data_IF_199075789117
#
_entry.id   IF_199075789117
#
_cell.length_a   1.000
_cell.length_b   1.000
_cell.length_c   1.000
_cell.angle_alpha   90.00
_cell.angle_beta   90.00
_cell.angle_gamma   90.00
#
_symmetry.space_group_name_H-M   'P 1'
#
loop_
_entity.id
_entity.type
_entity.pdbx_description
1 polymer ?
#
# COMPACT_ATOMS: atom_id res chain seq x y z
N UNK A 1 -39.21 -54.12 -42.97
CA UNK A 1 -38.07 -52.73 -42.94
C UNK A 1 -38.67 -51.61 -41.36
N UNK A 2 -40.39 -51.70 -41.43
CA UNK A 2 -40.57 -50.82 -40.52
C UNK A 2 -40.50 -51.48 -38.79
N UNK A 3 -40.40 -53.12 -38.91
CA UNK A 3 -39.83 -53.45 -37.42
C UNK A 3 -38.48 -52.95 -36.88
N UNK A 4 -37.36 -53.51 -38.36
CA UNK A 4 -36.09 -52.83 -38.06
C UNK A 4 -35.37 -51.68 -37.38
N UNK A 5 -36.43 -50.49 -38.30
CA UNK A 5 -36.73 -49.06 -37.48
C UNK A 5 -37.16 -48.97 -35.97
N UNK A 6 -37.94 -49.81 -35.44
CA UNK A 6 -39.10 -49.87 -33.60
C UNK A 6 -37.56 -50.24 -33.17
N UNK A 7 -36.60 -51.16 -33.59
CA UNK A 7 -35.43 -51.83 -32.69
C UNK A 7 -34.37 -50.78 -32.48
N UNK A 8 -34.21 -50.25 -33.59
CA UNK A 8 -33.24 -48.94 -33.48
C UNK A 8 -33.72 -47.64 -32.56
N UNK A 9 -35.08 -47.36 -32.48
CA UNK A 9 -35.61 -46.38 -31.53
C UNK A 9 -35.83 -46.79 -30.42
N UNK A 10 -35.77 -48.13 -29.66
CA UNK A 10 -35.67 -48.62 -28.49
C UNK A 10 -34.54 -48.80 -27.53
N UNK A 11 -33.36 -48.25 -27.93
CA UNK A 11 -31.69 -48.25 -27.67
C UNK A 11 -31.34 -47.22 -27.49
N UNK A 12 -32.54 -45.91 -27.79
CA UNK A 12 -32.10 -44.43 -27.23
C UNK A 12 -32.34 -44.14 -25.83
N UNK A 13 -32.08 -44.71 -25.25
CA UNK A 13 -32.68 -44.29 -23.84
C UNK A 13 -31.05 -43.97 -22.89
N UNK A 14 -30.75 -43.18 -22.90
CA UNK A 14 -29.67 -42.66 -22.44
C UNK A 14 -30.11 -42.02 -21.30
N UNK A 15 -30.17 -42.29 -20.28
CA UNK A 15 -30.78 -41.77 -19.29
C UNK A 15 -30.02 -40.85 -18.60
N UNK A 16 -31.30 -39.80 -17.83
CA UNK A 16 -30.81 -38.64 -17.76
C UNK A 16 -29.59 -39.04 -17.03
N UNK A 17 -29.36 -39.53 -15.85
CA UNK A 17 -28.35 -39.70 -14.92
C UNK A 17 -27.13 -40.48 -15.86
N UNK A 18 -27.29 -41.26 -16.45
CA UNK A 18 -25.73 -41.32 -17.06
C UNK A 18 -25.62 -40.50 -17.78
N UNK A 19 -26.16 -39.48 -18.60
CA UNK A 19 -25.87 -38.42 -19.44
C UNK A 19 -25.06 -37.38 -18.43
N UNK A 20 -25.83 -37.24 -17.15
CA UNK A 20 -25.47 -36.15 -16.08
C UNK A 20 -24.01 -36.86 -15.68
N UNK A 21 -24.08 -38.06 -15.80
CA UNK A 21 -22.26 -39.09 -15.18
C UNK A 21 -21.10 -38.34 -16.22
N UNK A 22 -21.87 -38.75 -17.58
CA UNK A 22 -21.01 -38.26 -18.69
C UNK A 22 -20.12 -36.90 -18.61
N UNK A 23 -21.33 -35.95 -18.58
CA UNK A 23 -21.37 -34.55 -18.51
C UNK A 23 -20.15 -34.50 -17.33
N UNK A 24 -20.71 -34.73 -15.88
CA UNK A 24 -19.43 -34.88 -14.76
C UNK A 24 -18.59 -35.01 -14.87
N UNK A 25 -17.74 -36.38 -16.11
CA UNK A 25 -16.55 -36.46 -16.20
C UNK A 25 -16.48 -35.62 -16.88
N UNK A 26 -16.93 -35.62 -17.75
CA UNK A 26 -16.45 -34.63 -19.47
C UNK A 26 -15.82 -33.28 -18.41
N UNK A 27 -16.52 -32.37 -17.31
CA UNK A 27 -16.28 -31.13 -16.83
C UNK A 27 -14.75 -31.76 -15.88
N UNK A 28 -14.42 -33.07 -15.17
CA UNK A 28 -13.59 -33.22 -14.48
C UNK A 28 -12.15 -32.87 -15.03
N UNK A 29 -12.59 -34.18 -16.78
CA UNK A 29 -11.52 -33.91 -17.59
C UNK A 29 -10.65 -32.71 -17.76
N UNK A 30 -11.98 -32.02 -18.15
CA UNK A 30 -11.71 -30.00 -18.35
C UNK A 30 -10.78 -29.50 -17.42
N UNK A 31 -11.52 -30.16 -15.96
CA UNK A 31 -10.75 -29.26 -15.10
C UNK A 31 -9.18 -29.59 -14.35
N UNK A 32 -9.13 -30.80 -14.73
CA UNK A 32 -7.62 -31.57 -14.76
C UNK A 32 -6.18 -31.07 -15.75
N UNK A 33 -6.75 -30.86 -17.02
CA UNK A 33 -6.50 -30.15 -18.24
C UNK A 33 -5.91 -28.40 -18.08
N UNK A 34 -6.72 -28.17 -17.13
CA UNK A 34 -6.39 -26.62 -16.45
C UNK A 34 -6.35 -25.75 -17.81
N UNK A 35 -7.49 -25.40 -18.06
CA UNK A 35 -7.78 -24.25 -19.67
C UNK A 35 -6.95 -23.15 -18.78
N UNK A 36 -6.24 -22.29 -19.10
CA UNK A 36 -6.38 -20.78 -18.74
C UNK A 36 -7.17 -19.88 -19.86
N UNK A 37 -7.65 -18.67 -19.61
CA UNK A 37 -7.84 -17.95 -20.06
C UNK A 37 -6.97 -16.76 -20.06
N UNK A 38 -6.47 -16.26 -20.79
CA UNK A 38 -5.48 -14.69 -20.78
C UNK A 38 -6.73 -13.56 -20.67
N UNK A 39 -6.49 -13.05 -18.88
CA UNK A 39 -7.11 -11.99 -18.69
C UNK A 39 -6.42 -10.75 -18.46
N UNK A 40 -6.47 -9.93 -18.89
CA UNK A 40 -6.08 -8.74 -18.30
C UNK A 40 -6.40 -7.81 -17.39
N UNK A 41 -5.44 -7.88 -16.63
CA UNK A 41 -5.31 -7.02 -15.15
C UNK A 41 -4.14 -6.17 -15.32
N UNK A 42 -4.63 -5.08 -13.98
CA UNK A 42 -3.41 -4.00 -14.00
C UNK A 42 -2.76 -4.55 -13.16
N UNK A 43 -1.26 -4.65 -13.16
CA UNK A 43 -0.13 -4.38 -12.10
C UNK A 43 0.07 -3.41 -12.02
N UNK A 44 0.05 -3.67 -10.45
CA UNK A 44 0.56 -2.18 -9.64
C UNK A 44 1.63 -2.70 -9.17
N UNK A 45 2.80 -1.88 -8.76
CA UNK A 45 3.93 -1.70 -8.12
C UNK A 45 4.28 -0.36 -7.55
N UNK A 46 4.47 -0.57 -6.27
CA UNK A 46 4.37 0.56 -5.38
C UNK A 46 5.82 0.51 -4.46
N UNK A 47 5.77 1.82 -4.75
CA UNK A 47 7.65 2.48 -3.72
C UNK A 47 6.70 3.23 -2.43
N UNK A 48 6.46 2.70 -1.29
CA UNK A 48 6.27 3.84 -0.22
C UNK A 48 7.40 3.97 0.70
N UNK A 49 6.90 5.61 0.57
CA UNK A 49 8.10 6.27 0.72
C UNK A 49 7.74 6.61 2.62
N UNK A 50 8.22 6.31 3.74
CA UNK A 50 8.04 6.60 4.78
C UNK A 50 9.19 7.58 5.38
N UNK A 51 8.38 8.63 5.66
CA UNK A 51 8.96 9.98 6.51
C UNK A 51 9.37 9.70 7.67
N UNK A 52 10.85 9.38 8.36
CA UNK A 52 11.24 9.03 9.65
C UNK A 52 11.94 10.11 9.93
N UNK A 53 11.91 11.56 9.52
CA UNK A 53 12.50 12.58 10.08
C UNK A 53 12.07 12.67 12.01
N UNK A 54 12.59 14.02 12.06
CA UNK A 54 12.87 13.77 13.76
C UNK A 54 10.96 14.71 13.89
N UNK A 55 10.20 15.56 13.74
CA UNK A 55 9.03 15.56 13.72
C UNK A 55 8.35 15.03 13.55
N UNK A 56 8.63 13.30 12.66
CA UNK A 56 7.55 12.24 12.98
C UNK A 56 7.59 11.39 14.50
N UNK A 57 8.26 12.00 15.10
CA UNK A 57 8.04 11.19 16.59
C UNK A 57 7.34 11.94 17.42
N UNK A 58 6.61 13.32 16.56
CA UNK A 58 5.26 14.04 17.33
C UNK A 58 4.30 13.45 17.68
N UNK A 59 3.72 13.61 19.21
CA UNK A 59 2.43 12.73 19.60
C UNK A 59 1.15 13.82 19.69
N UNK A 60 0.77 13.26 18.28
CA UNK A 60 -0.64 14.54 18.31
C UNK A 60 -1.58 13.10 17.12
N UNK A 61 -1.00 12.23 16.45
CA UNK A 61 -1.69 11.35 16.15
C UNK A 61 -2.79 10.49 17.54
N UNK A 62 -3.86 9.58 16.68
CA UNK A 62 -4.10 8.17 17.28
C UNK A 62 -5.13 7.54 16.93
N UNK A 63 -4.90 6.56 17.25
CA UNK A 63 -5.86 4.95 16.73
C UNK A 63 -6.38 4.61 18.10
N UNK A 64 -7.87 4.53 17.61
CA UNK A 64 -8.67 3.72 18.80
C UNK A 64 -8.70 4.83 20.16
N UNK A 65 -8.64 6.17 19.73
CA UNK A 65 -8.51 6.76 21.22
C UNK A 65 -7.04 6.94 21.97
N UNK A 66 -6.13 5.81 21.57
CA UNK A 66 -4.62 5.83 21.73
C UNK A 66 -3.56 7.28 20.94
N UNK A 67 -2.85 8.05 21.96
CA UNK A 67 -2.08 8.93 21.30
C UNK A 67 -0.88 7.98 21.08
N UNK A 68 -0.69 8.34 19.45
CA UNK A 68 0.93 7.69 19.16
C UNK A 68 1.38 9.04 18.53
N UNK A 69 2.63 8.41 17.82
CA UNK A 69 3.67 9.26 16.97
C UNK A 69 3.06 9.42 15.96
N UNK A 70 3.14 10.32 14.88
CA UNK A 70 3.28 10.26 13.51
C UNK A 70 3.82 8.70 12.52
N UNK A 71 5.00 8.82 13.49
CA UNK A 71 5.91 7.16 12.90
C UNK A 71 4.75 6.12 13.08
N UNK A 72 4.50 6.11 14.30
CA UNK A 72 3.80 4.59 14.59
C UNK A 72 2.16 4.99 13.69
N UNK A 73 1.70 5.98 13.73
CA UNK A 73 0.55 5.76 13.35
C UNK A 73 0.78 5.38 11.43
N UNK A 74 1.71 6.27 11.17
CA UNK A 74 2.41 5.62 9.54
C UNK A 74 2.72 3.81 9.98
N UNK A 75 3.14 3.35 10.24
CA UNK A 75 3.57 2.18 10.42
C UNK A 75 2.24 1.58 10.38
N UNK A 76 1.46 1.95 11.03
CA UNK A 76 -0.39 1.15 11.48
C UNK A 76 -0.86 1.16 9.92
N UNK A 77 -1.10 2.39 9.59
CA UNK A 77 -1.67 2.55 8.37
C UNK A 77 -1.13 2.10 7.05
N UNK A 78 0.22 1.59 6.87
CA UNK A 78 1.31 0.81 6.06
C UNK A 78 0.88 -0.77 6.04
N UNK A 79 0.40 -1.32 7.17
CA UNK A 79 0.14 -2.82 7.89
C UNK A 79 -1.21 -2.82 7.30
N UNK A 80 -2.18 -1.90 7.57
CA UNK A 80 -3.69 -2.19 6.90
C UNK A 80 -3.30 -1.90 5.23
N UNK A 81 -2.68 -1.27 4.67
CA UNK A 81 -2.48 -1.22 3.65
C UNK A 81 -1.98 -2.12 2.66
N UNK A 82 -0.94 -2.73 3.34
CA UNK A 82 -0.23 -4.01 2.79
C UNK A 82 -1.50 -5.30 2.96
N UNK A 83 -2.58 -5.53 3.87
CA UNK A 83 -3.45 -6.22 3.96
C UNK A 83 -4.77 -6.41 3.38
N UNK A 84 -5.22 -4.77 2.47
CA UNK A 84 -5.88 -4.51 1.85
C UNK A 84 -5.19 -4.96 0.21
N UNK A 85 -3.96 -4.52 -0.16
CA UNK A 85 -3.53 -4.89 -2.08
C UNK A 85 -3.46 -6.17 -2.20
N UNK A 86 -4.20 -6.54 -3.48
CA UNK A 86 -4.37 -7.98 -3.88
C UNK A 86 -3.17 -8.23 -4.30
N UNK A 87 -2.51 -9.88 -4.01
CA UNK A 87 -1.89 -10.65 -4.44
C UNK A 87 -1.52 -10.14 -5.82
N UNK A 88 -0.59 -10.44 -6.03
CA UNK A 88 0.57 -10.01 -7.57
C UNK A 88 1.11 -8.16 -7.83
N UNK A 89 0.98 -8.00 -6.65
CA UNK A 89 1.03 -5.98 -6.45
C UNK A 89 2.66 -6.95 -5.87
N UNK A 90 3.48 -5.78 -6.35
CA UNK A 90 4.62 -5.36 -6.08
C UNK A 90 5.07 -4.44 -4.80
N UNK A 91 5.55 -4.66 -4.44
CA UNK A 91 5.61 -3.11 -3.06
C UNK A 91 7.20 -3.30 -3.03
N UNK A 92 7.94 -2.16 -2.55
CA UNK A 92 8.82 -1.44 -1.89
C UNK A 92 8.91 -0.52 -0.74
N UNK A 93 9.49 -0.74 0.58
CA UNK A 93 9.67 -0.05 1.34
C UNK A 93 11.02 1.31 1.71
N UNK A 94 10.80 2.33 1.33
CA UNK A 94 11.05 3.48 1.25
C UNK A 94 11.35 4.37 2.09
N UNK A 95 12.70 4.98 3.40
CA UNK A 95 12.74 5.33 3.90
C UNK A 95 13.59 7.32 3.39
N UNK A 96 12.56 8.09 3.94
CA UNK A 96 13.43 9.15 3.57
C UNK A 96 13.81 9.83 4.18
N UNK A 97 14.94 10.70 4.67
CA UNK A 97 15.67 11.71 5.60
C UNK A 97 16.48 12.70 4.98
N UNK A 98 16.54 14.13 5.24
CA UNK A 98 17.20 14.59 4.55
C UNK A 98 16.77 15.40 3.38
N UNK A 99 17.35 14.54 2.71
CA UNK A 99 17.02 15.32 0.58
C UNK A 99 16.86 13.99 -0.18
N UNK A 100 17.09 13.02 0.59
CA UNK A 100 17.03 11.62 -0.44
C UNK A 100 16.32 10.27 0.32
N UNK A 101 15.63 9.90 -0.74
CA UNK A 101 14.81 8.43 -0.18
C UNK A 101 16.23 7.00 -0.37
N UNK A 102 16.14 6.14 0.72
CA UNK A 102 17.03 4.80 0.27
C UNK A 102 15.77 3.78 0.46
N UNK A 103 15.68 2.81 -0.51
CA UNK A 103 14.59 1.84 -0.59
C UNK A 103 15.49 1.11 -0.48
N UNK A 104 14.99 -0.20 0.62
CA UNK A 104 15.05 -1.24 1.52
C UNK A 104 15.67 -2.49 0.40
N UNK A 105 14.52 -2.51 -0.76
CA UNK A 105 14.72 -3.40 -1.43
C UNK A 105 13.82 -3.04 -2.93
N UNK A 106 14.25 -3.71 -3.58
CA UNK A 106 13.39 -3.12 -4.98
C UNK A 106 12.16 -3.95 -5.04
N UNK A 107 10.73 -3.62 -5.76
CA UNK A 107 9.56 -4.08 -5.27
C UNK A 107 9.58 -5.45 -5.62
N UNK A 108 9.17 -6.21 -4.39
CA UNK A 108 8.45 -7.49 -4.47
C UNK A 108 7.50 -7.77 -4.06
N UNK A 109 7.27 -8.82 -4.52
CA UNK A 109 5.60 -9.45 -5.01
C UNK A 109 5.05 -10.08 -3.30
N UNK A 110 3.47 -9.07 -2.69
CA UNK A 110 3.03 -9.03 -1.43
C UNK A 110 2.73 -9.83 -0.83
N UNK A 111 2.23 -11.50 -1.36
CA UNK A 111 1.81 -12.55 -0.96
C UNK A 111 2.67 -13.51 -0.47
N UNK A 112 3.56 -13.87 -1.40
CA UNK A 112 4.61 -14.51 -0.96
C UNK A 112 5.62 -13.84 -0.11
N UNK A 113 6.18 -12.83 -0.29
CA UNK A 113 6.84 -11.77 0.67
C UNK A 113 6.75 -11.32 2.04
N UNK A 114 4.83 -11.41 2.41
CA UNK A 114 4.55 -10.96 3.34
C UNK A 114 4.95 -10.21 4.42
N UNK A 115 5.08 -11.58 5.40
CA UNK A 115 6.08 -11.66 6.15
C UNK A 115 7.56 -10.77 6.94
N UNK A 116 7.85 -10.73 5.61
CA UNK A 116 8.97 -9.85 5.45
C UNK A 116 9.04 -8.44 5.39
N UNK A 117 7.91 -8.28 4.39
CA UNK A 117 7.52 -6.79 4.22
C UNK A 117 6.79 -6.43 5.48
N UNK A 118 5.75 -6.66 6.24
CA UNK A 118 5.38 -6.76 7.62
C UNK A 118 6.94 -6.23 8.78
N UNK A 119 7.47 -7.14 8.78
CA UNK A 119 8.36 -7.13 9.66
C UNK A 119 9.59 -6.06 9.00
N UNK A 120 9.74 -5.35 7.77
CA UNK A 120 9.98 -4.17 7.43
C UNK A 120 9.70 -3.08 7.71
N UNK A 121 8.58 -2.67 7.78
CA UNK A 121 7.11 -1.95 8.84
C UNK A 121 7.50 -1.60 10.00
N UNK A 122 7.62 -2.76 10.80
CA UNK A 122 7.52 -3.25 12.20
C UNK A 122 9.11 -2.27 12.46
N UNK A 123 10.18 -2.47 11.70
CA UNK A 123 11.58 -1.96 11.92
C UNK A 123 11.81 -0.63 11.51
N UNK A 124 10.84 0.11 10.96
CA UNK A 124 10.88 2.11 10.72
C UNK A 124 11.09 2.87 12.24
N UNK A 125 12.02 3.03 11.56
CA UNK A 125 12.61 3.68 13.11
C UNK A 125 13.00 5.21 12.77
N UNK A 126 13.18 6.22 13.57
CA UNK A 126 13.55 7.27 12.92
C UNK A 126 15.26 7.45 13.50
N UNK A 127 16.05 6.23 14.46
CA UNK A 127 17.23 6.36 14.88
C UNK A 127 18.13 6.02 13.03
N UNK A 128 17.16 5.11 12.29
CA UNK A 128 17.80 4.40 11.10
C UNK A 128 17.90 5.74 9.87
N UNK A 129 17.74 7.31 10.22
CA UNK A 129 18.31 8.43 10.11
C UNK A 129 19.21 9.08 9.84
N UNK A 130 20.09 9.65 8.85
CA UNK A 130 21.96 10.15 8.73
C UNK A 130 21.52 11.30 8.47
N UNK A 131 20.09 12.17 8.42
CA UNK A 131 20.14 13.57 8.65
C UNK A 131 19.12 14.02 9.66
N UNK A 132 19.27 14.74 10.19
CA UNK A 132 18.51 15.84 11.01
C UNK A 132 17.30 16.87 10.15
N UNK A 133 17.47 16.73 8.91
CA UNK A 133 17.00 18.31 7.87
C UNK A 133 15.71 16.93 7.11
N UNK A 134 14.98 17.62 6.45
CA UNK A 134 13.72 17.30 5.50
C UNK A 134 13.56 18.17 4.50
N UNK A 135 13.76 18.46 3.36
CA UNK A 135 13.69 18.83 2.27
C UNK A 135 13.54 18.05 1.24
N UNK A 136 11.61 17.82 1.47
CA UNK A 136 10.67 17.19 0.49
C UNK A 136 10.74 17.81 -0.55
N UNK A 137 11.30 18.72 -1.11
CA UNK A 137 11.01 19.17 -2.77
C UNK A 137 12.25 18.68 -3.45
N UNK A 138 12.95 18.26 -2.51
CA UNK A 138 14.94 18.30 -3.31
C UNK A 138 14.48 15.85 -3.31
N UNK A 139 13.85 15.79 -2.40
CA UNK A 139 13.59 14.52 -2.27
C UNK A 139 12.82 14.18 -3.51
N UNK A 140 11.94 14.93 -3.89
CA UNK A 140 11.13 13.71 -5.00
C UNK A 140 12.15 14.23 -6.54
N UNK A 141 13.14 14.63 -6.82
CA UNK A 141 14.38 14.42 -7.33
C UNK A 141 15.02 13.38 -7.50
N UNK A 142 15.35 13.25 -6.08
CA UNK A 142 16.08 12.14 -6.06
C UNK A 142 15.54 10.61 -5.73
N UNK A 143 14.23 10.70 -5.46
CA UNK A 143 13.32 9.46 -5.49
C UNK A 143 12.98 9.31 -7.38
N UNK A 144 12.40 10.51 -7.54
CA UNK A 144 12.54 10.33 -9.33
C UNK A 144 13.85 9.33 -10.09
N UNK A 145 14.61 9.38 -9.35
CA UNK A 145 16.05 9.01 -10.03
C UNK A 145 16.13 7.75 -9.43
N UNK A 146 15.54 7.34 -8.32
CA UNK A 146 15.78 5.93 -7.42
C UNK A 146 14.72 4.83 -8.08
N UNK A 147 13.27 5.18 -8.48
CA UNK A 147 12.61 4.79 -9.11
C UNK A 147 12.80 3.90 -10.60
N UNK A 148 13.57 5.01 -11.13
CA UNK A 148 14.37 4.86 -12.44
C UNK A 148 14.80 3.94 -12.64
N UNK A 149 15.90 3.58 -11.49
CA UNK A 149 16.62 2.32 -11.56
C UNK A 149 15.99 1.21 -11.20
N UNK A 150 14.93 1.49 -10.53
CA UNK A 150 14.41 -0.43 -10.49
C UNK A 150 14.36 -0.95 -11.96
N UNK A 151 13.94 -2.26 -12.23
CA UNK A 151 13.83 -3.04 -12.81
C UNK A 151 12.81 -2.62 -13.46
N UNK A 152 11.42 -2.10 -12.53
CA UNK A 152 10.01 -2.32 -13.24
C UNK A 152 9.27 -0.99 -12.56
N UNK A 153 8.65 -0.29 -13.41
CA UNK A 153 8.28 1.29 -12.91
C UNK A 153 7.27 0.84 -11.76
N UNK A 154 7.82 1.74 -11.13
CA UNK A 154 6.75 2.20 -9.79
C UNK A 154 6.14 3.17 -9.40
N UNK A 155 4.64 2.43 -9.03
CA UNK A 155 4.49 4.30 -8.27
C UNK A 155 4.75 4.52 -6.95
N UNK A 156 4.32 5.86 -6.56
CA UNK A 156 4.65 6.33 -5.58
C UNK A 156 3.88 7.10 -4.16
N UNK A 157 3.40 6.01 -3.36
CA UNK A 157 2.81 6.45 -2.01
C UNK A 157 4.07 7.13 -1.09
N UNK A 158 3.49 8.42 -1.18
CA UNK A 158 4.71 9.27 0.20
C UNK A 158 4.28 9.22 1.42
N UNK A 159 4.77 9.29 2.55
CA UNK A 159 3.94 9.77 3.99
C UNK A 159 5.14 11.01 4.37
N UNK A 160 4.45 11.61 4.88
CA UNK A 160 5.48 12.83 5.19
C UNK A 160 3.90 13.74 5.74
N UNK A 161 4.74 14.57 6.96
CA UNK A 161 4.15 15.74 7.70
C UNK A 161 4.33 17.50 7.03
N UNK A 162 5.02 17.03 6.00
CA UNK A 162 5.41 18.60 5.12
C UNK A 162 6.15 19.55 5.83
N UNK A 163 6.72 19.04 6.90
CA UNK A 163 7.59 20.16 7.00
C UNK A 163 9.09 20.37 6.39
N UNK A 164 9.17 21.12 5.99
CA UNK A 164 10.69 21.71 5.63
C UNK A 164 11.60 22.29 6.30
N UNK A 165 13.01 21.52 6.33
CA UNK A 165 13.93 21.95 7.96
C UNK A 165 14.96 21.84 7.00
N UNK A 166 15.92 23.04 6.62
CA UNK A 166 15.43 24.49 7.17
C UNK A 166 13.60 24.95 6.36
N UNK A 167 13.32 25.32 6.94
CA UNK A 167 12.00 26.46 6.67
C UNK A 167 12.52 27.47 5.17
N UNK A 168 11.59 26.92 4.21
CA UNK A 168 11.78 27.58 2.87
C UNK A 168 11.41 28.78 3.05
N UNK A 169 12.20 29.56 1.68
CA UNK A 169 12.68 30.51 1.76
C UNK A 169 12.60 30.75 0.19
N UNK A 170 12.98 32.19 -0.31
CA UNK A 170 13.40 32.63 -1.66
C UNK A 170 14.55 31.97 -2.56
N UNK A 171 15.64 31.87 -1.55
CA UNK A 171 16.98 30.99 -2.27
C UNK A 171 16.53 29.52 -1.94
N UNK A 172 16.87 28.78 -1.36
CA UNK A 172 16.23 27.37 -1.24
C UNK A 172 15.36 26.34 -1.55
N UNK A 173 13.87 26.93 -1.64
CA UNK A 173 13.02 26.83 -2.65
C UNK A 173 13.30 26.29 -3.64
N UNK A 174 13.34 24.69 -3.99
CA UNK A 174 13.79 24.15 -5.84
C UNK A 174 12.52 23.96 -6.79
N UNK A 175 12.88 25.00 -7.29
CA UNK A 175 11.54 24.82 -8.41
C UNK A 175 11.20 23.73 -9.30
N UNK A 176 10.24 23.17 -8.91
CA UNK A 176 9.57 21.87 -9.43
C UNK A 176 8.58 21.94 -10.65
N UNK A 177 8.54 23.61 -11.04
CA UNK A 177 8.50 23.45 -12.82
C UNK A 177 9.06 22.23 -13.94
N UNK A 178 10.23 21.96 -13.23
CA UNK A 178 10.80 20.95 -14.25
C UNK A 178 10.67 19.68 -13.81
N UNK A 179 9.92 18.82 -12.64
CA UNK A 179 9.68 17.84 -12.20
C UNK A 179 8.79 16.91 -13.35
N UNK A 180 8.89 16.11 -13.68
CA UNK A 180 8.31 15.21 -14.38
C UNK A 180 8.09 13.92 -13.69
N UNK A 181 6.90 13.52 -14.57
CA UNK A 181 6.62 11.82 -13.87
C UNK A 181 6.39 12.02 -12.40
N UNK A 182 5.46 12.92 -11.61
CA UNK A 182 4.44 12.64 -10.75
C UNK A 182 3.53 12.79 -10.81
N UNK A 183 2.85 11.90 -12.01
CA UNK A 183 1.28 12.05 -12.00
C UNK A 183 0.58 10.70 -11.72
N UNK A 184 1.45 9.82 -11.09
CA UNK A 184 1.31 8.33 -10.34
C UNK A 184 1.89 8.45 -9.33
N UNK A 185 2.05 9.61 -8.36
CA UNK A 185 2.29 9.69 -7.29
C UNK A 185 1.28 9.94 -6.58
N UNK A 186 1.09 9.53 -5.33
CA UNK A 186 0.09 9.68 -3.85
C UNK A 186 0.92 10.41 -2.88
N UNK A 187 0.69 11.78 -2.21
CA UNK A 187 1.18 12.44 -0.96
C UNK A 187 0.23 11.98 0.03
N UNK A 188 0.91 11.56 1.17
CA UNK A 188 -0.21 11.20 2.19
C UNK A 188 0.15 12.08 3.56
N UNK A 189 -0.48 13.36 3.74
CA UNK A 189 -0.30 13.74 5.06
C UNK A 189 -0.71 13.71 6.34
N UNK A 190 0.48 13.35 6.87
CA UNK A 190 0.65 12.55 8.28
C UNK A 190 0.49 14.19 9.31
N UNK A 191 -0.03 13.76 10.60
CA UNK A 191 0.18 14.46 11.55
C UNK A 191 -1.14 15.71 11.46
N UNK A 192 -1.31 16.15 12.62
CA UNK A 192 -1.56 17.03 13.08
C UNK A 192 -2.22 18.75 12.84
N UNK A 193 -3.06 18.96 12.77
CA UNK A 193 -2.85 20.47 11.82
C UNK A 193 -3.01 21.56 13.30
N UNK A 194 -3.67 20.83 14.42
CA UNK A 194 -2.75 21.89 15.99
C UNK A 194 -1.63 21.53 16.40
N UNK A 195 -0.70 20.92 16.13
CA UNK A 195 0.83 20.58 15.97
C UNK A 195 0.29 20.29 17.64
N UNK A 196 2.19 19.55 17.86
CA UNK A 196 2.83 19.15 19.30
C UNK A 196 4.32 19.00 19.19
N UNK A 197 4.38 19.73 20.10
CA UNK A 197 5.83 19.64 20.41
C UNK A 197 6.67 18.23 20.12
N UNK A 198 7.73 18.38 19.25
CA UNK A 198 8.78 17.56 18.69
C UNK A 198 9.45 16.94 20.17
N UNK A 199 9.14 15.70 20.82
CA UNK A 199 10.22 15.13 21.95
C UNK A 199 11.60 14.67 21.25
N UNK A 200 12.38 15.15 22.22
CA UNK A 200 13.61 14.62 21.91
C UNK A 200 13.80 13.53 22.60
N UNK A 201 14.28 12.77 21.88
CA UNK A 201 14.76 10.96 22.48
C UNK A 201 16.41 11.44 22.37
N UNK A 202 16.59 10.02 23.21
CA UNK A 202 18.30 9.57 22.81
C UNK A 202 18.41 8.29 21.95
N UNK A 203 19.46 7.86 22.18
CA UNK A 203 20.09 6.47 20.97
C UNK A 203 18.72 4.99 21.92
N UNK A 204 18.24 4.81 23.40
CA UNK A 204 17.76 4.36 23.41
C UNK A 204 15.94 4.53 23.31
N UNK A 205 15.64 5.47 22.59
CA UNK A 205 14.29 5.80 22.46
C UNK A 205 13.69 6.64 23.91
N UNK A 206 14.56 6.89 24.73
CA UNK A 206 14.25 7.61 25.84
C UNK A 206 14.19 9.19 25.74
N UNK A 207 12.73 9.93 26.43
CA UNK A 207 12.57 10.91 26.33
C UNK A 207 13.54 11.35 27.09
N UNK A 208 14.75 12.39 26.43
CA UNK A 208 15.47 13.63 27.14
C UNK A 208 14.63 14.74 27.23
N UNK A 209 13.90 15.49 26.42
CA UNK A 209 13.40 16.76 26.40
C UNK A 209 12.49 17.10 25.30
N UNK A 210 12.49 18.45 24.94
CA UNK A 210 11.48 18.73 23.77
C UNK A 210 12.96 19.10 22.86
N UNK A 211 12.77 19.63 21.66
CA UNK A 211 13.47 20.28 20.76
C UNK A 211 13.04 21.79 20.67
N UNK A 212 13.94 22.78 20.96
CA UNK A 212 13.53 24.14 20.74
C UNK A 212 13.38 25.15 19.40
N UNK A 213 12.55 26.35 19.99
CA UNK A 213 12.60 27.05 18.57
C UNK A 213 13.63 27.38 17.82
N UNK A 214 14.56 27.87 18.77
CA UNK A 214 16.21 28.11 18.42
C UNK A 214 16.71 27.22 17.78
N UNK A 215 16.93 25.66 17.98
CA UNK A 215 17.31 24.58 17.48
C UNK A 215 17.18 24.53 15.90
N UNK A 216 16.01 25.13 15.46
CA UNK A 216 16.31 25.19 13.81
C UNK A 216 16.59 26.50 13.16
N UNK A 217 17.24 26.72 14.20
CA UNK A 217 17.69 28.58 13.56
C UNK A 217 18.49 28.41 12.56
N UNK A 218 18.84 29.21 11.33
CA UNK A 218 19.50 29.93 10.45
C UNK A 218 20.98 30.42 11.32
N UNK A 219 21.87 29.36 10.64
CA UNK A 219 23.47 30.82 10.84
C UNK A 219 23.46 31.79 9.49
N UNK A 220 24.22 32.64 10.24
CA UNK A 220 24.36 33.94 8.85
C UNK A 220 25.14 33.50 7.94
N UNK A 221 24.72 33.07 6.65
CA UNK A 221 25.17 32.14 5.52
C UNK A 221 25.41 30.81 5.72
N UNK A 222 25.04 30.43 6.02
CA UNK A 222 24.65 28.60 6.03
C UNK A 222 23.44 28.19 6.43
N UNK A 223 22.83 27.14 5.82
CA UNK A 223 21.86 26.25 5.74
C UNK A 223 21.57 26.05 7.69
N UNK A 224 20.58 25.12 8.30
CA UNK A 224 20.10 25.14 9.34
C UNK A 224 20.76 24.50 9.95
N UNK A 225 21.33 24.68 11.40
CA UNK A 225 21.65 24.25 12.70
C UNK A 225 21.31 23.07 12.70
N UNK A 226 21.73 21.71 12.49
CA UNK A 226 20.95 20.15 12.90
C UNK A 226 22.46 19.71 13.42
N UNK A 227 22.22 18.73 13.91
CA UNK A 227 22.87 17.55 14.56
C UNK A 227 23.67 16.78 13.74
N UNK A 228 23.43 16.93 12.22
CA UNK A 228 23.85 16.25 11.00
C UNK A 228 24.75 17.13 10.20
N UNK A 229 24.86 18.72 10.63
CA UNK A 229 25.84 19.76 10.03
C UNK A 229 26.72 19.97 10.99
N UNK A 230 26.40 19.51 12.16
CA UNK A 230 27.66 19.69 13.33
C UNK A 230 28.56 18.13 13.71
N UNK A 231 28.48 17.19 13.16
CA UNK A 231 28.75 15.89 13.30
C UNK A 231 28.64 15.64 14.71
N UNK A 232 27.71 16.11 15.82
CA UNK A 232 27.74 16.04 17.17
C UNK A 232 26.62 15.91 17.38
N UNK A 233 26.03 15.02 17.90
CA UNK A 233 24.71 15.03 18.86
C UNK A 233 25.02 15.57 20.28
N UNK A 234 23.97 16.60 19.81
CA UNK A 234 23.89 17.83 21.04
C UNK A 234 22.53 17.28 22.16
N UNK A 235 23.02 17.34 23.37
CA UNK A 235 21.38 17.06 24.11
C UNK A 235 20.98 17.91 24.78
N UNK A 236 21.45 19.28 24.47
CA UNK A 236 20.53 20.84 24.16
C UNK A 236 18.52 20.65 24.11
N UNK A 237 17.79 20.81 25.12
CA UNK A 237 16.51 20.34 25.38
C UNK A 237 15.70 22.02 25.47
N UNK A 238 15.16 22.29 25.05
CA UNK A 238 14.03 23.80 25.39
C UNK A 238 13.68 23.69 26.78
N UNK A 239 14.34 24.94 27.73
CA UNK A 239 14.27 25.61 28.30
C UNK A 239 12.96 25.79 29.25
N UNK A 240 11.79 25.86 28.56
CA UNK A 240 10.98 25.76 28.92
C UNK A 240 9.93 25.53 28.23
N UNK A 241 8.21 25.51 28.51
CA UNK A 241 7.13 25.18 27.32
C UNK A 241 6.98 26.08 26.52
N UNK A 242 6.96 27.27 26.55
CA UNK A 242 6.83 28.15 25.44
C UNK A 242 8.08 28.47 24.72
N UNK A 243 9.38 27.66 25.05
CA UNK A 243 10.62 27.67 23.77
C UNK A 243 10.30 26.34 23.11
N UNK A 244 9.33 25.19 23.04
CA UNK A 244 9.28 24.12 22.43
C UNK A 244 8.91 24.44 20.95
N UNK A 245 9.86 23.77 19.89
CA UNK A 245 9.33 23.69 18.94
C UNK A 245 7.71 22.93 18.68
N UNK A 246 6.99 23.53 18.01
CA UNK A 246 5.49 23.08 17.50
C UNK A 246 5.75 22.48 16.21
N UNK A 247 5.78 21.99 15.59
CA UNK A 247 5.81 21.09 14.57
C UNK A 247 3.56 20.33 14.27
N UNK A 248 3.64 20.71 13.11
CA UNK A 248 2.56 20.83 12.69
C UNK A 248 2.07 19.69 10.98
N UNK A 249 1.07 19.45 10.67
CA UNK A 249 1.12 19.09 9.51
C UNK A 249 0.73 20.21 8.69
N UNK A 250 1.79 20.30 7.72
CA UNK A 250 1.85 21.29 6.81
C UNK A 250 0.98 21.26 5.26
N UNK A 251 -0.05 21.01 5.70
CA UNK A 251 -1.16 20.13 4.37
C UNK A 251 -1.27 21.29 3.05
N UNK A 252 -1.52 22.98 3.71
CA UNK A 252 -1.32 23.32 2.79
C UNK A 252 0.05 23.40 1.80
N UNK A 253 0.65 23.28 2.34
CA UNK A 253 2.11 22.87 1.66
C UNK A 253 2.01 21.83 0.60
N UNK A 254 1.52 20.71 1.38
CA UNK A 254 1.94 19.36 0.78
C UNK A 254 0.65 19.46 -0.49
N UNK A 255 -0.53 19.99 -0.28
CA UNK A 255 -1.67 19.91 -1.37
C UNK A 255 -0.38 21.27 -2.50
N UNK A 256 0.00 22.37 -2.37
CA UNK A 256 0.51 22.79 -3.54
C UNK A 256 1.70 22.25 -4.19
N UNK A 257 2.62 21.77 -3.23
CA UNK A 257 3.99 20.87 -3.89
C UNK A 257 3.10 19.75 -5.10
N UNK A 258 2.62 19.11 -4.37
CA UNK A 258 1.32 18.01 -4.45
C UNK A 258 1.24 18.11 -6.37
N UNK A 259 0.50 19.23 -6.31
CA UNK A 259 -0.26 20.06 -7.63
C UNK A 259 0.69 20.59 -8.46
N UNK A 260 2.15 20.92 -7.97
CA UNK A 260 3.17 21.62 -8.97
C UNK A 260 3.84 20.28 -9.60
N UNK A 261 3.86 19.08 -8.82
CA UNK A 261 4.16 17.72 -9.56
C UNK A 261 3.09 17.04 -10.53
N UNK A 262 1.81 17.50 -10.71
CA UNK A 262 0.60 16.58 -11.13
C UNK A 262 0.18 15.33 -10.30
N UNK A 263 0.34 15.27 -9.08
CA UNK A 263 0.24 14.38 -8.12
C UNK A 263 -1.32 14.19 -7.55
N UNK A 264 -1.64 13.36 -6.55
CA UNK A 264 -2.72 13.38 -5.62
C UNK A 264 -2.30 13.06 -3.74
N UNK A 265 -2.95 14.31 -3.45
CA UNK A 265 -3.26 14.72 -2.06
C UNK A 265 -4.00 14.26 -1.45
N UNK A 266 -3.82 13.11 -0.61
CA UNK A 266 -4.48 12.69 0.88
C UNK A 266 -4.38 12.85 2.11
N UNK A 267 -5.50 13.38 3.12
CA UNK A 267 -4.73 12.96 4.45
C UNK A 267 -4.64 11.76 4.76
N UNK A 268 -3.49 11.17 5.40
CA UNK A 268 -3.63 10.61 6.22
C UNK A 268 -4.06 9.79 7.14
N UNK A 269 -5.50 10.33 7.65
CA UNK A 269 -6.33 10.34 8.84
C UNK A 269 -7.22 9.36 8.41
N UNK A 270 -7.57 8.08 7.36
CA UNK A 270 -7.94 6.89 7.12
C UNK A 270 -7.68 6.38 6.20
N UNK A 271 -6.94 5.14 6.03
CA UNK A 271 -6.37 3.80 4.92
C UNK A 271 -7.57 4.07 4.27
N UNK A 272 -8.40 4.07 4.12
CA UNK A 272 -9.79 3.91 3.30
C UNK A 272 -9.33 4.91 2.21
N UNK A 273 -8.94 6.40 2.72
CA UNK A 273 -9.05 7.13 1.72
C UNK A 273 -7.48 7.23 1.61
N UNK A 274 -6.74 6.94 1.84
CA UNK A 274 -5.21 6.50 1.31
C UNK A 274 -5.62 5.56 0.03
N UNK A 275 -6.40 4.33 0.46
CA UNK A 275 -6.53 3.48 -0.70
C UNK A 275 -7.46 4.09 -2.10
N UNK A 276 -8.20 4.79 -2.04
CA UNK A 276 -9.20 5.10 -2.78
C UNK A 276 -8.45 6.52 -3.34
N UNK A 277 -7.46 6.86 -3.08
CA UNK A 277 -6.29 8.00 -3.76
C UNK A 277 -5.34 7.12 -4.46
N UNK A 278 -5.22 6.12 -4.00
CA UNK A 278 -3.94 4.92 -5.09
C UNK A 278 -4.41 4.40 -5.93
N UNK A 279 -6.13 3.95 -5.95
CA UNK A 279 -6.76 3.39 -7.22
C UNK A 279 -6.39 4.56 -8.29
N UNK A 280 -6.90 6.02 -7.89
CA UNK A 280 -6.82 7.05 -8.77
C UNK A 280 -5.79 6.84 -9.70
N UNK A 281 -4.40 6.29 -9.13
CA UNK A 281 -2.82 6.11 -9.86
C UNK A 281 -3.02 5.18 -11.68
N UNK A 282 -2.48 5.42 -11.95
CA UNK A 282 -2.34 4.50 -13.65
C UNK A 282 -1.48 3.42 -13.29
N UNK A 283 -1.98 2.64 -13.48
CA UNK A 283 -0.80 1.34 -13.24
C UNK A 283 0.33 1.37 -14.00
N UNK A 284 1.11 0.15 -13.24
CA UNK A 284 2.86 0.29 -13.82
C UNK A 284 2.47 -0.53 -15.37
N UNK A 285 1.72 -1.32 -16.00
CA UNK A 285 1.82 -2.06 -16.66
C UNK A 285 0.44 -2.74 -16.84
N UNK A 286 0.06 -3.01 -17.55
CA UNK A 286 -1.04 -4.06 -18.27
C UNK A 286 -0.68 -5.45 -18.63
N UNK A 287 -1.07 -6.35 -17.71
CA UNK A 287 -0.08 -7.98 -18.12
C UNK A 287 -1.59 -8.57 -18.26
N UNK A 288 -1.10 -9.95 -19.32
CA UNK A 288 -2.25 -11.04 -19.28
C UNK A 288 -2.02 -12.38 -18.26
N UNK A 289 -2.53 -11.95 -17.37
CA UNK A 289 -2.01 -13.20 -16.76
C UNK A 289 -3.17 -14.67 -16.94
N UNK A 290 -2.96 -15.78 -16.65
CA UNK A 290 -3.39 -16.77 -17.11
C UNK A 290 -4.87 -17.29 -16.13
N UNK A 291 -6.02 -16.74 -15.83
CA UNK A 291 -6.86 -17.38 -14.91
C UNK A 291 -7.15 -18.65 -15.35
N UNK A 292 -7.11 -19.10 -14.06
CA UNK A 292 -7.46 -21.19 -14.14
C UNK A 292 -8.63 -21.17 -14.01
N UNK A 293 -9.02 -21.83 -14.83
CA UNK A 293 -10.59 -22.05 -14.80
C UNK A 293 -10.91 -23.67 -14.11
N UNK A 294 -9.89 -24.10 -13.23
CA UNK A 294 -9.81 -25.11 -12.87
C UNK A 294 -11.50 -25.52 -11.51
N UNK A 295 -11.11 -24.05 -11.22
CA UNK A 295 -12.13 -24.07 -9.94
C UNK A 295 -13.93 -23.88 -9.84
N UNK A 296 -13.39 -23.43 -11.23
CA UNK A 296 -15.13 -23.45 -12.28
C UNK A 296 -15.56 -24.55 -12.63
N UNK A 297 -14.59 -25.10 -13.42
CA UNK A 297 -14.54 -26.76 -13.66
C UNK A 297 -15.29 -27.85 -12.94
N UNK A 298 -14.19 -27.38 -11.72
CA UNK A 298 -14.13 -28.85 -10.70
C UNK A 298 -15.91 -28.37 -10.18
N UNK A 299 -16.03 -27.45 -9.75
CA UNK A 299 -17.78 -26.75 -8.82
C UNK A 299 -18.78 -27.46 -9.54
N UNK A 300 -18.70 -26.49 -11.09
CA UNK A 300 -19.55 -27.48 -11.89
C UNK A 300 -20.16 -28.78 -11.97
N UNK A 301 -18.71 -29.34 -12.03
CA UNK A 301 -19.13 -30.96 -12.04
C UNK A 301 -19.50 -31.51 -10.86
N UNK A 302 -19.08 -30.71 -9.44
CA UNK A 302 -19.27 -31.15 -8.05
C UNK A 302 -21.06 -31.09 -8.16
N UNK A 303 -21.67 -29.47 -8.75
CA UNK A 303 -23.18 -29.32 -8.81
C UNK A 303 -23.98 -30.26 -9.38
N UNK A 304 -23.50 -30.75 -10.96
CA UNK A 304 -23.88 -31.48 -11.73
C UNK A 304 -24.04 -33.46 -10.60
N UNK A 305 -22.82 -33.59 -10.10
CA UNK A 305 -23.13 -34.64 -10.08
C UNK A 305 -24.11 -34.90 -8.48
N UNK A 306 -24.14 -33.80 -7.49
CA UNK A 306 -25.02 -33.66 -6.81
C UNK A 306 -26.25 -33.54 -6.70
N UNK A 307 -26.73 -32.81 -8.22
CA UNK A 307 -28.02 -33.06 -8.20
C UNK A 307 -28.59 -34.24 -8.84
N UNK A 308 -27.75 -35.04 -8.97
CA UNK A 308 -28.22 -36.47 -9.42
C UNK A 308 -28.65 -36.86 -8.22
N UNK A 309 -28.75 -37.10 -7.01
CA UNK A 309 -28.76 -37.54 -5.67
C UNK A 309 -30.33 -37.04 -5.13
N UNK A 310 -30.17 -35.73 -5.39
CA UNK A 310 -31.64 -35.06 -4.80
C UNK A 310 -32.86 -35.40 -5.74
N UNK A 311 -32.74 -35.15 -7.22
CA UNK A 311 -33.87 -35.45 -8.37
C UNK A 311 -34.53 -36.41 -8.18
N UNK A 312 -34.31 -37.58 -8.52
CA UNK A 312 -35.35 -38.55 -8.35
C UNK A 312 -35.72 -39.61 -7.06
N UNK A 313 -34.96 -39.60 -6.27
CA UNK A 313 -35.65 -40.64 -4.96
C UNK A 313 -36.23 -39.47 -4.06
N UNK A 314 -36.02 -38.61 -3.76
CA UNK A 314 -36.65 -37.95 -2.76
C UNK A 314 -37.95 -37.18 -3.04
N UNK A 315 -37.63 -36.64 -4.72
CA UNK A 315 -38.84 -36.00 -4.76
C UNK A 315 -40.64 -37.33 -5.14
N UNK A 316 -40.07 -38.32 -5.42
CA UNK A 316 -40.71 -39.53 -5.87
C UNK A 316 -41.45 -39.94 -4.18
N UNK A 317 -40.31 -40.48 -3.60
CA UNK A 317 -41.01 -40.13 -2.14
C UNK A 317 -42.12 -39.06 -1.22
N UNK A 318 -41.60 -37.74 -1.47
CA UNK A 318 -41.99 -36.85 -0.89
C UNK A 318 -43.79 -36.43 -1.77
N UNK A 319 -43.76 -36.55 -2.59
CA UNK A 319 -44.55 -36.83 -3.50
C UNK A 319 -46.04 -37.88 -3.15
N UNK A 320 -45.30 -39.46 -3.41
CA UNK A 320 -46.19 -40.29 -2.65
C UNK A 320 -46.64 -40.16 -1.95
N UNK A 321 -46.02 -39.46 -0.46
CA UNK A 321 -46.20 -39.47 1.25
C UNK A 321 -47.51 -38.33 1.13
N UNK A 322 -47.37 -37.53 0.21
CA UNK A 322 -48.35 -36.33 0.54
C UNK A 322 -49.88 -36.75 -0.16
N UNK A 323 -50.23 -37.74 -1.42
CA UNK A 323 -51.24 -38.24 -1.89
C UNK A 323 -51.72 -39.52 -1.28
N UNK A 324 -50.96 -40.01 -0.20
CA UNK A 324 -51.87 -40.50 0.93
C UNK A 324 -52.27 -39.72 2.38
#
# INVERSE_FOLDING_TARGET
>A
MKEWLKTIQSRSNLDLDTLSLILSIGLIVLAIINPSIPLKHNIYNYVFVADISQSMNTIDMSVMNKPLTRLEHMKHSLHEIMSELPCGTKVSIGIFVGVSVSASYTPIEICENFDAIEDTIDHLDWRSGWSGNSRIRESFFNLARLIRSFPENSQVVYFTDGEEAPKLHTFNTRDLGQFQGGNDWVIVGVGSLKGAPIPKLDGKNQLIGYWSSDSFGLQPGIAQISEANLGTRDNVVAGGESDRYISKLDEAYLKDITKQIDGIYVRGDSVLNILSAMKKQKPAWQDTADFHLKWFFASLAGIIFSLRFISIKHIKQYVIKRRK
#
